data_IF_942057034499
#
_entry.id   IF_942057034499
#
_cell.length_a   1.000
_cell.length_b   1.000
_cell.length_c   1.000
_cell.angle_alpha   90.00
_cell.angle_beta   90.00
_cell.angle_gamma   90.00
#
_symmetry.space_group_name_H-M   'P 1'
#
loop_
_entity.id
_entity.type
_entity.pdbx_description
1 polymer ?
#
# COMPACT_ATOMS: atom_id res chain seq x y z
N UNK A 1 -16.71 18.13 -23.35
CA UNK A 1 -15.64 17.99 -22.36
C UNK A 1 -15.29 16.16 -22.20
N UNK A 2 -14.92 15.57 -22.41
CA UNK A 2 -14.43 14.48 -21.67
C UNK A 2 -13.54 15.23 -20.47
N UNK A 3 -14.17 14.21 -19.72
CA UNK A 3 -13.52 14.33 -17.98
C UNK A 3 -12.06 13.48 -18.50
N UNK A 4 -11.32 14.04 -18.52
CA UNK A 4 -9.73 13.21 -17.87
C UNK A 4 -9.73 12.77 -16.68
N UNK A 5 -10.42 11.58 -16.66
CA UNK A 5 -10.14 10.90 -15.44
C UNK A 5 -8.90 10.65 -15.34
N UNK A 6 -8.04 11.19 -14.55
CA UNK A 6 -6.51 11.37 -14.90
C UNK A 6 -6.09 10.22 -13.79
N UNK A 7 -5.76 9.09 -14.53
CA UNK A 7 -4.94 8.12 -13.84
C UNK A 7 -3.77 8.44 -12.81
N UNK A 8 -4.43 8.30 -11.67
CA UNK A 8 -3.01 8.39 -10.86
C UNK A 8 -1.96 7.61 -11.16
N UNK A 9 -0.74 8.25 -11.51
CA UNK A 9 -0.03 7.23 -12.18
C UNK A 9 1.12 6.40 -11.11
N UNK A 10 0.60 6.26 -9.65
CA UNK A 10 1.27 5.49 -8.71
C UNK A 10 0.44 5.21 -7.89
N UNK A 11 -0.19 4.01 -6.62
CA UNK A 11 -0.44 3.90 -5.52
C UNK A 11 -0.30 4.60 -5.07
N UNK A 12 -1.38 5.38 -3.89
CA UNK A 12 -0.90 5.65 -2.59
C UNK A 12 -0.87 4.87 -1.06
N UNK A 13 0.15 5.34 -1.03
CA UNK A 13 0.59 4.26 0.45
C UNK A 13 0.47 4.94 1.36
N UNK A 14 0.23 4.79 2.22
CA UNK A 14 -0.02 5.50 3.75
C UNK A 14 0.38 4.45 4.77
N UNK A 15 1.73 4.43 5.08
CA UNK A 15 2.04 3.80 6.35
C UNK A 15 1.30 4.51 7.45
N UNK A 16 0.86 3.61 8.57
CA UNK A 16 0.02 4.14 9.46
C UNK A 16 -0.05 5.74 10.06
N UNK A 17 -0.82 6.61 10.48
CA UNK A 17 -0.55 7.57 11.13
C UNK A 17 -0.84 7.55 12.69
N UNK A 18 -0.78 6.28 13.24
CA UNK A 18 -1.66 5.97 14.74
C UNK A 18 -0.42 5.16 15.25
N UNK A 19 0.98 5.23 14.78
CA UNK A 19 2.12 4.58 15.15
C UNK A 19 2.44 4.96 16.69
N UNK A 20 2.21 4.24 17.86
CA UNK A 20 2.50 4.40 19.44
C UNK A 20 0.78 4.72 20.11
N UNK A 21 -0.52 4.08 19.30
CA UNK A 21 -1.65 4.33 19.26
C UNK A 21 -2.51 5.93 19.77
N UNK A 22 -1.68 6.86 19.37
CA UNK A 22 -1.98 8.12 20.33
C UNK A 22 -3.22 9.20 19.38
N UNK A 23 -3.85 8.72 18.20
CA UNK A 23 -5.03 8.81 18.14
C UNK A 23 -5.83 8.42 17.02
N UNK A 24 -6.74 7.29 17.61
CA UNK A 24 -7.65 6.35 16.67
C UNK A 24 -8.80 7.34 16.06
N UNK A 25 -9.14 8.43 16.81
CA UNK A 25 -9.94 9.56 16.02
C UNK A 25 -9.89 9.95 15.04
N UNK A 26 -8.45 10.71 15.35
CA UNK A 26 -7.86 11.09 13.81
C UNK A 26 -8.01 10.05 12.77
N UNK A 27 -7.18 8.57 12.72
CA UNK A 27 -6.95 7.90 12.14
C UNK A 27 -8.86 7.89 11.35
N UNK A 28 -9.58 7.32 12.04
CA UNK A 28 -10.90 6.56 11.32
C UNK A 28 -11.18 8.27 10.78
N UNK A 29 -11.10 9.74 10.89
CA UNK A 29 -11.28 10.92 10.03
C UNK A 29 -10.46 10.55 8.51
N UNK A 30 -9.43 10.69 9.21
CA UNK A 30 -8.15 10.01 7.85
C UNK A 30 -8.72 8.77 7.16
N UNK A 31 -9.28 8.27 7.15
CA UNK A 31 -9.66 6.80 6.74
C UNK A 31 -10.95 7.19 5.70
N UNK A 32 -11.93 7.93 6.75
CA UNK A 32 -13.19 8.59 6.05
C UNK A 32 -13.19 9.09 4.85
N UNK A 33 -11.71 9.88 4.92
CA UNK A 33 -11.76 11.19 3.83
C UNK A 33 -10.77 10.70 2.50
N UNK A 34 -9.75 9.35 3.15
CA UNK A 34 -9.46 8.97 2.14
C UNK A 34 -11.04 8.14 1.26
N UNK A 35 -11.45 7.27 2.19
CA UNK A 35 -12.80 6.52 1.29
C UNK A 35 -13.60 7.54 -0.08
N UNK A 36 -13.77 8.87 1.07
CA UNK A 36 -14.67 10.02 0.06
C UNK A 36 -14.09 10.75 -1.06
N UNK A 37 -13.12 10.65 -0.91
CA UNK A 37 -12.46 11.33 -1.73
C UNK A 37 -11.27 11.00 -2.84
N UNK A 38 -11.02 9.55 -3.00
CA UNK A 38 -9.76 8.75 -3.58
C UNK A 38 -10.70 8.69 -4.61
N UNK A 39 -10.39 9.25 -5.98
CA UNK A 39 -10.92 8.27 -7.61
C UNK A 39 -11.21 7.39 -7.38
N UNK A 40 -12.14 6.81 -8.19
CA UNK A 40 -12.29 5.09 -7.93
C UNK A 40 -11.44 3.98 -8.92
N UNK A 41 -10.41 4.94 -9.83
CA UNK A 41 -9.72 4.48 -10.74
C UNK A 41 -8.17 4.68 -9.76
N UNK A 42 -8.37 5.01 -8.41
CA UNK A 42 -7.06 4.69 -7.51
C UNK A 42 -6.52 3.72 -7.07
N UNK A 43 -5.56 3.31 -6.97
CA UNK A 43 -5.25 2.31 -5.68
C UNK A 43 -4.57 3.37 -4.23
N UNK A 44 -5.35 2.63 -3.21
CA UNK A 44 -4.82 3.17 -2.28
C UNK A 44 -4.37 1.92 -1.11
N UNK A 45 -3.11 1.70 -0.74
CA UNK A 45 -2.47 0.68 0.22
C UNK A 45 -1.96 1.56 1.79
N UNK A 46 -3.23 1.17 2.59
CA UNK A 46 -2.87 1.60 4.38
C UNK A 46 -2.55 0.83 5.07
N UNK A 47 -1.52 0.86 5.45
CA UNK A 47 -0.94 0.04 6.40
C UNK A 47 -1.96 0.80 8.09
N UNK A 48 -2.65 -0.28 9.10
CA UNK A 48 -3.45 -0.06 9.97
C UNK A 48 -3.01 -1.18 10.71
N UNK A 49 -2.82 -0.48 12.29
CA UNK A 49 -2.94 -1.89 13.84
C UNK A 49 -3.55 -1.98 13.34
N UNK A 50 -4.98 -1.55 13.85
CA UNK A 50 -6.33 -1.71 13.58
C UNK A 50 -7.59 -2.04 12.61
N UNK A 51 -8.38 -2.57 12.59
CA UNK A 51 -9.85 -2.35 11.44
C UNK A 51 -10.40 -1.32 12.09
N UNK A 52 -10.83 -0.14 11.12
CA UNK A 52 -11.68 0.57 11.10
C UNK A 52 -13.18 0.25 10.37
N UNK A 53 -14.30 0.27 10.87
CA UNK A 53 -15.58 0.22 10.84
C UNK A 53 -15.69 1.36 9.44
N UNK A 54 -14.82 2.83 9.44
CA UNK A 54 -15.18 3.84 8.67
C UNK A 54 -14.59 3.77 7.32
N UNK A 55 -13.52 2.35 7.18
CA UNK A 55 -12.95 2.05 6.02
C UNK A 55 -13.21 0.47 5.32
N UNK A 56 -14.04 0.40 4.63
CA UNK A 56 -14.36 -0.79 3.55
C UNK A 56 -13.21 -0.74 2.65
N UNK A 57 -12.04 -2.51 2.85
CA UNK A 57 -11.35 -2.38 1.86
C UNK A 57 -11.45 -3.35 0.75
N UNK A 58 -11.33 -3.66 -0.38
CA UNK A 58 -11.42 -4.33 -1.40
C UNK A 58 -10.31 -5.89 -1.30
N UNK A 59 -9.16 -5.62 -0.29
CA UNK A 59 -8.45 -6.44 -0.29
C UNK A 59 -7.64 -5.94 1.44
N UNK A 60 -7.83 -6.98 2.27
CA UNK A 60 -7.02 -7.06 3.93
C UNK A 60 -5.68 -8.15 3.27
N UNK A 61 -4.65 -7.61 3.98
CA UNK A 61 -3.61 -8.40 4.36
C UNK A 61 -3.55 -8.49 5.58
N UNK A 62 -3.37 -9.66 6.46
CA UNK A 62 -2.86 -9.46 7.49
C UNK A 62 -1.67 -9.99 8.01
N UNK A 63 -0.92 -9.24 8.66
CA UNK A 63 0.43 -9.97 8.97
C UNK A 63 0.52 -10.52 10.61
N UNK A 64 0.54 -11.78 10.20
CA UNK A 64 0.80 -12.58 11.69
C UNK A 64 1.82 -12.72 12.28
N UNK A 65 3.00 -12.71 11.45
CA UNK A 65 4.29 -13.22 12.15
C UNK A 65 5.13 -11.95 12.39
N UNK A 66 5.36 -11.97 13.49
CA UNK A 66 6.57 -10.88 13.49
C UNK A 66 7.74 -10.38 12.93
N UNK A 67 7.80 -9.70 12.05
CA UNK A 67 9.26 -9.13 11.53
C UNK A 67 9.30 -9.86 9.84
N UNK A 68 7.88 -10.85 9.94
CA UNK A 68 8.07 -11.20 8.60
C UNK A 68 6.64 -10.42 7.66
N UNK A 69 6.87 -10.19 6.24
CA UNK A 69 6.21 -9.64 5.56
C UNK A 69 5.12 -10.39 4.61
N UNK A 70 6.23 -12.12 4.48
CA UNK A 70 5.72 -13.22 3.69
C UNK A 70 5.73 -14.51 4.36
N UNK A 71 5.08 -15.29 3.90
CA UNK A 71 5.04 -16.38 4.61
C UNK A 71 5.97 -17.38 3.51
N UNK A 72 6.28 -18.62 3.92
CA UNK A 72 7.77 -18.99 3.28
C UNK A 72 7.06 -19.50 1.89
N UNK A 73 5.68 -19.83 1.91
CA UNK A 73 5.61 -20.64 0.16
C UNK A 73 4.86 -19.19 -0.57
N UNK A 74 4.82 -17.89 0.13
CA UNK A 74 4.48 -16.73 -0.87
C UNK A 74 5.89 -16.08 -1.08
N UNK A 75 6.88 -16.66 -0.25
CA UNK A 75 7.91 -15.73 -0.37
C UNK A 75 8.82 -16.57 -2.08
N UNK A 76 8.24 -17.83 -2.52
CA UNK A 76 9.18 -18.21 -3.48
C UNK A 76 8.31 -17.71 -4.94
N UNK A 77 7.31 -17.64 -4.75
CA UNK A 77 6.14 -16.95 -5.97
C UNK A 77 6.89 -15.15 -5.64
N UNK A 78 6.42 -14.56 -4.38
CA UNK A 78 7.02 -12.97 -4.74
C UNK A 78 8.56 -12.75 -5.74
N UNK A 79 9.53 -14.06 -4.82
CA UNK A 79 10.89 -13.66 -5.27
C UNK A 79 11.01 -13.55 -6.68
N UNK A 80 10.33 -14.56 -7.43
CA UNK A 80 10.03 -15.32 -8.70
C UNK A 80 9.97 -13.78 -9.55
N UNK A 81 9.06 -12.73 -9.42
CA UNK A 81 8.67 -12.11 -9.48
C UNK A 81 9.67 -10.65 -9.86
N UNK A 82 9.84 -9.95 -8.29
CA UNK A 82 10.25 -8.96 -7.91
C UNK A 82 11.93 -9.02 -8.10
N UNK A 83 12.44 -9.83 -7.81
CA UNK A 83 14.18 -10.37 -8.19
C UNK A 83 14.68 -9.79 -9.21
N UNK A 84 13.78 -10.28 -10.31
CA UNK A 84 14.47 -9.52 -11.68
C UNK A 84 14.31 -8.42 -12.29
N UNK A 85 13.39 -7.55 -11.37
CA UNK A 85 13.29 -5.97 -11.69
C UNK A 85 13.99 -5.22 -10.53
N UNK A 86 14.31 -6.28 -9.61
CA UNK A 86 15.41 -5.53 -8.39
C UNK A 86 16.98 -5.46 -9.59
N UNK A 87 17.05 -6.75 -10.29
CA UNK A 87 18.50 -7.10 -10.93
C UNK A 87 18.67 -6.03 -12.23
N UNK A 88 17.32 -6.00 -13.01
CA UNK A 88 17.06 -4.92 -14.10
C UNK A 88 17.46 -3.59 -13.77
N UNK A 89 16.93 -3.49 -12.92
CA UNK A 89 17.32 -1.87 -11.58
C UNK A 89 18.82 -1.60 -11.53
N UNK A 90 19.29 -2.27 -10.88
CA UNK A 90 20.75 -2.22 -10.48
C UNK A 90 21.77 -2.68 -12.12
N UNK A 91 21.53 -3.45 -12.87
CA UNK A 91 22.10 -3.19 -13.69
C UNK A 91 22.26 -1.93 -14.43
N UNK A 92 20.98 -1.59 -14.39
CA UNK A 92 20.75 -0.10 -15.30
C UNK A 92 20.89 1.20 -14.59
N UNK A 93 21.63 1.05 -13.31
CA UNK A 93 21.95 1.98 -12.51
C UNK A 93 23.51 1.90 -12.55
N UNK A 94 23.80 0.83 -12.61
CA UNK A 94 25.00 0.52 -12.89
C UNK A 94 26.00 1.28 -14.13
N UNK A 95 25.57 0.89 -15.02
CA UNK A 95 25.54 1.75 -16.35
C UNK A 95 25.39 3.44 -16.50
N UNK A 96 24.91 3.78 -15.57
CA UNK A 96 24.02 5.22 -15.57
C UNK A 96 25.48 6.33 -14.85
N UNK A 97 26.25 5.48 -14.27
CA UNK A 97 27.51 6.43 -13.14
C UNK A 97 28.99 5.42 -14.16
#
# INVERSE_FOLDING_TARGET
>A
MKSTESFLPSPIVIDSPNQNAQDRKHLERVMGLLASKTPANAQVVLCAEDPSDSFNPDKVIQLERERALLESDQMDEVSARVLPLIERAITELSRAG
#
